data_IF_370128732443
#
_entry.id   IF_370128732443
#
_cell.length_a   1.000
_cell.length_b   1.000
_cell.length_c   1.000
_cell.angle_alpha   90.00
_cell.angle_beta   90.00
_cell.angle_gamma   90.00
#
_symmetry.space_group_name_H-M   'P 1'
#
loop_
_entity.id
_entity.type
_entity.pdbx_description
1 polymer ?
#
# COMPACT_ATOMS: atom_id res chain seq x y z
N UNK A 1 7.02 -36.90 7.86
CA UNK A 1 5.94 -36.33 7.50
C UNK A 1 5.94 -34.77 8.30
N UNK A 2 6.92 -34.31 9.08
CA UNK A 2 7.07 -32.90 9.31
C UNK A 2 7.80 -31.98 8.81
N UNK A 3 8.06 -32.48 7.82
CA UNK A 3 9.10 -31.45 6.56
C UNK A 3 8.01 -30.81 6.15
N UNK A 4 6.63 -31.49 5.69
CA UNK A 4 6.09 -30.70 4.70
C UNK A 4 4.99 -29.31 5.54
N UNK A 5 5.40 -29.68 6.94
CA UNK A 5 4.11 -28.79 7.80
C UNK A 5 4.60 -27.27 8.09
N UNK A 6 6.18 -27.61 8.49
CA UNK A 6 7.27 -26.81 8.51
C UNK A 6 7.19 -25.55 7.28
N UNK A 7 7.35 -26.30 6.11
CA UNK A 7 7.73 -25.32 5.06
C UNK A 7 6.05 -24.91 4.22
N UNK A 8 4.87 -25.25 4.70
CA UNK A 8 3.51 -24.48 4.95
C UNK A 8 3.83 -23.01 5.38
N UNK A 9 4.04 -23.60 6.98
CA UNK A 9 3.68 -23.04 7.78
C UNK A 9 4.77 -21.50 7.33
N UNK A 10 5.75 -21.14 7.08
CA UNK A 10 7.21 -20.83 6.53
C UNK A 10 6.52 -19.83 5.26
N UNK A 11 5.94 -20.36 4.40
CA UNK A 11 4.90 -19.77 3.50
C UNK A 11 4.22 -19.12 4.11
N UNK A 12 3.21 -19.52 4.63
CA UNK A 12 2.31 -18.56 5.52
C UNK A 12 2.94 -17.30 6.24
N UNK A 13 3.66 -17.20 7.23
CA UNK A 13 4.57 -16.33 7.93
C UNK A 13 4.72 -15.33 6.70
N UNK A 14 5.82 -15.86 5.41
CA UNK A 14 6.37 -15.37 4.61
C UNK A 14 5.11 -13.66 4.02
N UNK A 15 3.94 -14.65 3.62
CA UNK A 15 2.82 -14.05 3.11
C UNK A 15 2.29 -13.33 4.47
N UNK A 16 2.29 -13.22 5.30
CA UNK A 16 1.79 -12.75 6.52
C UNK A 16 2.27 -11.61 6.68
N UNK A 17 3.87 -11.83 6.83
CA UNK A 17 4.91 -10.52 7.23
C UNK A 17 4.78 -9.28 5.73
N UNK A 18 4.57 -10.06 4.34
CA UNK A 18 4.55 -9.46 3.43
C UNK A 18 3.20 -8.44 3.21
N UNK A 19 2.19 -9.13 3.28
CA UNK A 19 0.76 -8.52 3.43
C UNK A 19 0.65 -7.36 4.78
N UNK A 20 1.21 -7.77 5.76
CA UNK A 20 1.17 -6.57 7.00
C UNK A 20 2.12 -5.64 6.70
N UNK A 21 3.28 -5.95 6.00
CA UNK A 21 4.47 -4.81 5.78
C UNK A 21 3.75 -3.67 4.74
N UNK A 22 3.04 -4.37 3.99
CA UNK A 22 2.36 -3.18 3.03
C UNK A 22 1.11 -2.47 3.38
N UNK A 23 0.60 -3.29 4.21
CA UNK A 23 -0.74 -2.30 5.22
C UNK A 23 0.02 -1.40 6.01
N UNK A 24 1.19 -1.58 6.93
CA UNK A 24 2.02 -0.85 7.15
C UNK A 24 2.21 0.76 6.34
N UNK A 25 2.55 0.04 5.40
CA UNK A 25 3.04 1.18 4.64
C UNK A 25 2.19 2.04 3.88
N UNK A 26 0.79 1.29 3.78
CA UNK A 26 -0.14 2.48 3.45
C UNK A 26 -1.13 3.23 4.21
N UNK A 27 -1.08 2.16 5.32
CA UNK A 27 -1.86 3.43 6.79
C UNK A 27 -1.04 4.54 7.45
N UNK A 28 0.38 4.42 7.10
CA UNK A 28 1.47 4.96 7.79
C UNK A 28 1.72 4.53 9.27
N UNK A 29 2.26 3.89 9.24
CA UNK A 29 3.77 3.47 10.43
C UNK A 29 3.26 2.70 11.29
N UNK A 30 1.91 2.47 11.74
CA UNK A 30 1.39 1.78 12.96
C UNK A 30 2.50 0.46 12.59
N UNK A 31 3.46 0.33 13.40
CA UNK A 31 4.04 -1.27 12.88
C UNK A 31 3.11 -2.81 13.30
N UNK A 32 2.28 -2.74 13.94
CA UNK A 32 1.41 -3.73 14.70
C UNK A 32 -0.07 -4.21 13.97
N UNK A 33 -0.15 -5.20 13.82
CA UNK A 33 -1.42 -5.64 12.77
C UNK A 33 -2.60 -5.56 14.58
N UNK A 34 -3.79 -4.62 14.42
CA UNK A 34 -4.93 -5.06 15.72
C UNK A 34 -4.81 -6.72 15.72
N UNK A 35 -5.60 -7.16 16.87
CA UNK A 35 -5.55 -8.76 16.77
C UNK A 35 -7.30 -8.71 15.80
N UNK A 36 -7.52 -7.88 15.38
CA UNK A 36 -8.95 -8.09 14.53
C UNK A 36 -8.33 -8.61 13.08
N UNK A 37 -7.50 -7.81 12.56
CA UNK A 37 -6.39 -7.83 11.25
C UNK A 37 -5.54 -9.20 11.34
N UNK A 38 -5.35 -9.73 12.16
CA UNK A 38 -4.08 -10.79 12.35
C UNK A 38 -5.11 -11.78 11.62
N UNK A 39 -6.40 -12.07 12.82
CA UNK A 39 -7.28 -12.89 12.03
C UNK A 39 -8.12 -12.95 10.86
N UNK A 40 -8.29 -11.84 10.66
CA UNK A 40 -8.73 -11.32 9.28
C UNK A 40 -7.56 -12.56 8.36
N UNK A 41 -6.25 -11.62 8.49
CA UNK A 41 -5.23 -11.93 7.79
C UNK A 41 -4.81 -13.44 7.34
N UNK A 42 -5.10 -14.36 8.92
CA UNK A 42 -4.67 -15.78 9.00
C UNK A 42 -5.89 -16.44 8.18
N UNK A 43 -7.40 -16.27 8.32
CA UNK A 43 -8.03 -16.67 7.65
C UNK A 43 -8.32 -16.57 6.48
N UNK A 44 -7.88 -15.17 5.48
CA UNK A 44 -7.88 -15.47 4.22
C UNK A 44 -6.83 -16.26 3.50
N UNK A 45 -5.28 -16.11 4.41
CA UNK A 45 -4.02 -17.02 3.94
C UNK A 45 -4.62 -18.67 3.86
N UNK A 46 -5.18 -19.17 4.84
CA UNK A 46 -5.67 -20.17 5.22
C UNK A 46 -6.51 -20.53 4.28
N UNK A 47 -7.48 -20.08 3.53
CA UNK A 47 -8.27 -19.97 2.31
C UNK A 47 -7.99 -19.82 1.13
N UNK A 48 -6.43 -20.03 1.17
CA UNK A 48 -6.05 -19.28 -0.11
C UNK A 48 -6.26 -18.49 -0.94
N UNK A 49 -6.49 -16.99 -0.27
CA UNK A 49 -6.98 -15.64 -1.00
C UNK A 49 -5.47 -15.40 -1.05
N UNK A 50 -5.15 -15.00 -2.71
CA UNK A 50 -4.28 -14.06 -3.49
C UNK A 50 -3.90 -13.25 -2.15
N UNK A 51 -2.27 -13.14 -2.33
CA UNK A 51 -1.79 -12.21 -1.96
C UNK A 51 -1.54 -10.61 -2.67
N UNK A 52 -1.94 -10.76 -4.15
CA UNK A 52 -2.07 -9.75 -4.90
C UNK A 52 -3.78 -9.03 -4.90
N UNK A 53 -4.73 -10.25 -4.70
CA UNK A 53 -6.24 -9.80 -4.01
C UNK A 53 -5.85 -8.84 -2.79
N UNK A 54 -4.92 -9.16 -2.17
CA UNK A 54 -5.30 -8.58 -0.55
C UNK A 54 -4.74 -7.10 -0.79
N UNK A 55 -3.43 -6.86 -1.17
CA UNK A 55 -2.63 -5.70 -1.35
C UNK A 55 -3.51 -4.69 -2.12
N UNK A 56 -4.12 -5.21 -3.41
CA UNK A 56 -4.81 -4.43 -4.17
C UNK A 56 -6.23 -3.85 -3.53
N UNK A 57 -6.38 -4.89 -2.45
CA UNK A 57 -7.86 -4.35 -1.74
C UNK A 57 -7.76 -3.26 -1.04
N UNK A 58 -6.64 -3.29 -0.31
CA UNK A 58 -6.16 -2.45 0.71
C UNK A 58 -5.57 -1.31 -0.08
N UNK A 59 -4.91 -0.97 -1.02
CA UNK A 59 -5.39 0.44 -2.38
C UNK A 59 -6.01 1.10 -2.83
N UNK A 60 -7.10 -0.35 -3.43
CA UNK A 60 -8.96 0.68 -3.53
C UNK A 60 -9.39 0.57 -2.16
N UNK A 61 -9.15 0.82 -1.27
CA UNK A 61 -10.27 0.92 0.06
C UNK A 61 -9.43 2.59 0.79
N UNK A 62 -7.85 2.43 0.50
CA UNK A 62 -7.37 3.56 0.89
C UNK A 62 -7.57 4.91 -0.08
N UNK A 63 -7.93 4.34 -1.73
CA UNK A 63 -8.33 5.60 -2.22
C UNK A 63 -9.20 5.87 -2.38
N UNK A 64 -10.42 5.34 -1.96
CA UNK A 64 -11.75 5.77 -1.48
C UNK A 64 -11.66 6.16 -0.41
N UNK A 65 -10.99 6.02 0.90
CA UNK A 65 -10.97 6.55 1.79
C UNK A 65 -10.60 8.05 1.63
N UNK A 66 -9.68 8.11 1.09
CA UNK A 66 -8.88 9.88 0.92
C UNK A 66 -10.42 10.02 0.40
N UNK A 67 -10.66 9.94 -0.54
CA UNK A 67 -12.13 10.56 -1.42
C UNK A 67 -13.03 11.14 -0.50
N UNK A 68 -13.04 10.19 0.36
CA UNK A 68 -14.34 10.28 1.06
C UNK A 68 -13.89 10.83 2.49
N UNK A 69 -12.70 11.50 2.81
CA UNK A 69 -12.08 12.08 3.75
C UNK A 69 -12.17 10.81 5.48
N UNK A 70 -12.15 10.12 5.25
CA UNK A 70 -12.35 9.23 6.38
C UNK A 70 -11.56 9.31 7.29
N UNK A 71 -11.82 9.14 8.71
CA UNK A 71 -11.32 9.37 10.13
C UNK A 71 -10.33 8.41 10.33
N UNK A 72 -10.92 7.09 10.23
CA UNK A 72 -9.89 6.05 10.89
C UNK A 72 -9.03 5.35 10.58
N UNK A 73 -7.86 5.07 10.96
CA UNK A 73 -7.22 4.14 10.35
C UNK A 73 -7.91 2.84 9.66
N UNK A 74 -6.72 2.81 8.25
CA UNK A 74 -7.14 1.31 7.45
C UNK A 74 -7.07 0.37 8.58
N UNK A 75 -7.92 -0.37 8.32
CA UNK A 75 -8.12 -2.39 8.71
C UNK A 75 -8.09 -2.67 7.68
N UNK A 76 -8.03 -4.53 7.67
CA UNK A 76 -8.13 -5.13 6.51
C UNK A 76 -9.44 -5.77 6.88
N UNK A 77 -10.32 -5.66 7.86
CA UNK A 77 -11.72 -5.92 8.09
C UNK A 77 -12.49 -4.46 6.88
N UNK A 78 -12.19 -3.69 6.62
CA UNK A 78 -12.29 -2.85 6.14
C UNK A 78 -11.95 -3.08 4.12
N UNK A 79 -11.39 -3.93 4.38
CA UNK A 79 -10.86 -4.00 3.01
C UNK A 79 -11.38 -5.43 2.56
N UNK A 80 -12.10 -5.73 2.99
CA UNK A 80 -13.15 -7.37 3.11
C UNK A 80 -13.87 -7.30 1.84
N UNK A 81 -14.74 -6.31 1.36
CA UNK A 81 -15.31 -6.41 0.65
C UNK A 81 -14.68 -6.42 -0.86
N UNK A 82 -13.73 -5.55 -1.12
CA UNK A 82 -12.46 -5.51 -2.23
C UNK A 82 -12.33 -6.88 -2.37
N UNK A 83 -11.28 -7.19 -1.50
CA UNK A 83 -10.66 -8.34 -1.73
C UNK A 83 -11.13 -9.78 -1.89
N UNK A 84 -13.05 -9.77 -1.85
CA UNK A 84 -13.38 -10.68 -1.90
C UNK A 84 -14.34 -11.00 -3.68
N UNK A 85 -13.72 -9.19 -4.10
CA UNK A 85 -14.14 -8.88 -5.13
C UNK A 85 -13.01 -9.53 -5.82
N UNK A 86 -11.95 -8.81 -5.50
CA UNK A 86 -10.79 -9.48 -6.11
C UNK A 86 -10.51 -10.64 -6.32
N UNK A 87 -10.52 -11.80 -5.45
CA UNK A 87 -10.56 -12.91 -5.84
C UNK A 87 -11.43 -13.82 -6.14
N UNK A 88 -12.49 -13.06 -6.70
CA UNK A 88 -13.53 -13.82 -7.61
C UNK A 88 -13.26 -13.45 -9.23
N UNK A 89 -12.50 -12.35 -9.10
CA UNK A 89 -11.97 -11.43 -10.73
C UNK A 89 -10.70 -11.82 -11.30
N UNK A 90 -10.08 -13.05 -10.93
CA UNK A 90 -8.73 -13.73 -10.36
C UNK A 90 -8.22 -14.30 -12.35
N UNK A 91 -9.63 -14.47 -13.15
CA UNK A 91 -9.20 -14.21 -14.43
C UNK A 91 -9.43 -13.35 -15.58
N UNK A 92 -9.57 -12.14 -15.53
CA UNK A 92 -10.25 -11.12 -16.19
C UNK A 92 -10.28 -9.79 -16.07
N UNK A 93 -8.43 -9.90 -15.55
CA UNK A 93 -7.76 -8.58 -15.32
C UNK A 93 -7.06 -7.86 -16.24
N UNK A 94 -6.72 -8.30 -17.58
CA UNK A 94 -6.61 -7.52 -18.25
C UNK A 94 -7.35 -5.99 -19.12
N UNK A 95 -8.55 -5.99 -18.34
CA UNK A 95 -9.32 -5.25 -19.02
C UNK A 95 -9.71 -4.03 -18.09
N UNK A 96 -9.25 -2.72 -18.31
CA UNK A 96 -9.76 -1.69 -17.81
C UNK A 96 -9.17 -1.20 -16.31
N UNK A 97 -8.69 -0.39 -16.21
CA UNK A 97 -8.17 0.60 -15.42
C UNK A 97 -8.12 2.08 -16.08
N UNK A 98 -8.89 2.73 -16.27
CA UNK A 98 -9.06 4.38 -16.98
C UNK A 98 -8.15 4.83 -15.85
N UNK A 99 -6.87 5.57 -16.09
CA UNK A 99 -6.00 6.41 -15.57
C UNK A 99 -7.30 7.11 -14.86
N UNK A 100 -7.14 7.00 -13.37
CA UNK A 100 -8.08 8.36 -12.59
C UNK A 100 -6.45 9.58 -12.98
N UNK A 101 -7.04 10.71 -13.33
CA UNK A 101 -6.76 12.09 -13.86
C UNK A 101 -5.05 11.51 -12.61
N UNK A 102 -3.76 11.55 -13.02
CA UNK A 102 -2.85 12.22 -12.31
C UNK A 102 -3.46 13.56 -11.77
N UNK A 103 -3.75 13.97 -10.71
CA UNK A 103 -3.79 15.01 -9.90
C UNK A 103 -2.54 15.71 -10.45
N UNK A 104 -3.02 17.25 -10.92
CA UNK A 104 -1.83 18.42 -11.83
C UNK A 104 -0.48 17.13 -11.25
N UNK A 105 0.26 17.21 -12.41
CA UNK A 105 1.71 16.89 -12.02
C UNK A 105 2.59 17.69 -11.26
N UNK A 106 3.04 16.59 -9.67
CA UNK A 106 3.12 17.71 -8.63
C UNK A 106 4.46 18.08 -9.50
N UNK A 107 5.34 19.19 -10.01
CA UNK A 107 6.81 19.53 -9.91
C UNK A 107 6.91 19.87 -8.37
N UNK A 108 7.59 18.70 -8.28
CA UNK A 108 8.65 19.03 -6.53
C UNK A 108 9.10 20.96 -6.81
N UNK A 109 8.04 21.12 -5.74
CA UNK A 109 8.76 22.74 -4.81
C UNK A 109 9.63 22.46 -5.08
N UNK A 110 10.56 23.82 -5.45
CA UNK A 110 12.23 23.53 -5.21
C UNK A 110 12.89 23.14 -4.03
N UNK A 111 12.36 22.44 -2.93
CA UNK A 111 13.22 21.78 -2.05
C UNK A 111 13.91 20.25 -2.82
N UNK A 112 14.85 20.47 -2.38
CA UNK A 112 16.04 19.30 -2.91
C UNK A 112 15.97 18.34 -2.49
N UNK A 113 14.94 18.13 -1.30
CA UNK A 113 14.59 16.70 -0.31
C UNK A 113 13.70 15.60 -1.90
N UNK A 114 12.79 16.78 -2.46
CA UNK A 114 11.83 15.64 -3.11
C UNK A 114 12.42 15.53 -4.53
N UNK A 115 13.55 15.97 -4.96
CA UNK A 115 14.40 15.64 -5.88
C UNK A 115 15.09 14.08 -5.39
N UNK A 116 15.36 13.92 -4.04
CA UNK A 116 16.32 12.74 -3.46
C UNK A 116 15.25 12.15 -3.56
N UNK A 117 13.87 11.98 -3.44
CA UNK A 117 12.79 11.12 -3.09
C UNK A 117 12.65 10.90 -4.31
N UNK A 118 12.69 11.36 -5.27
CA UNK A 118 12.59 11.08 -6.36
C UNK A 118 13.52 10.69 -6.56
N UNK A 119 14.89 10.41 -6.67
CA UNK A 119 16.22 9.14 -7.09
C UNK A 119 15.66 8.19 -6.16
N UNK A 120 15.42 8.11 -5.15
CA UNK A 120 15.08 6.96 -4.72
C UNK A 120 13.78 5.84 -5.00
N UNK A 121 12.83 6.66 -5.46
CA UNK A 121 11.64 5.96 -6.62
C UNK A 121 12.35 5.41 -7.69
N UNK A 122 13.39 5.92 -8.31
CA UNK A 122 13.80 5.55 -9.58
C UNK A 122 14.88 4.43 -9.53
N UNK A 123 15.23 4.38 -8.19
CA UNK A 123 15.92 3.40 -7.71
C UNK A 123 15.09 2.02 -7.82
N UNK A 124 13.91 2.15 -6.94
CA UNK A 124 12.45 0.90 -6.45
C UNK A 124 12.78 0.47 -7.50
N UNK A 125 12.07 1.59 -8.76
CA UNK A 125 11.47 1.23 -10.02
C UNK A 125 12.26 -0.12 -10.54
N UNK A 126 13.63 0.58 -10.26
CA UNK A 126 14.42 -0.40 -11.24
C UNK A 126 15.05 -1.85 -10.82
N UNK A 127 14.53 -1.80 -8.97
CA UNK A 127 14.49 -3.01 -8.54
C UNK A 127 13.43 -3.83 -8.74
N UNK A 128 12.42 -3.64 -8.89
CA UNK A 128 11.14 -3.77 -9.52
C UNK A 128 11.57 -4.81 -10.39
N UNK A 129 11.57 -3.74 -11.68
CA UNK A 129 12.28 -4.21 -12.82
C UNK A 129 12.83 -5.53 -12.93
N UNK A 130 14.00 -5.60 -11.77
CA UNK A 130 15.03 -7.07 -12.12
C UNK A 130 14.44 -8.01 -11.08
N UNK A 131 13.30 -8.18 -10.85
CA UNK A 131 12.68 -9.33 -9.73
C UNK A 131 12.36 -10.61 -10.81
N UNK A 132 13.76 -11.32 -10.19
CA UNK A 132 13.62 -12.30 -11.12
C UNK A 132 13.47 -13.70 -10.53
N UNK A 133 11.72 -14.09 -9.82
CA UNK A 133 11.03 -14.47 -9.25
C UNK A 133 10.49 -15.41 -10.71
N UNK A 134 10.32 -16.89 -10.72
CA UNK A 134 9.35 -17.98 -11.59
C UNK A 134 7.36 -17.71 -11.75
N UNK A 135 7.67 -17.59 -10.31
CA UNK A 135 6.66 -17.74 -9.41
C UNK A 135 5.23 -16.30 -9.78
N UNK A 136 4.55 -15.94 -10.30
CA UNK A 136 3.90 -14.58 -10.39
C UNK A 136 3.57 -13.82 -9.10
N UNK A 137 2.92 -14.98 -7.80
CA UNK A 137 2.29 -14.54 -6.75
C UNK A 137 3.91 -14.13 -5.97
N UNK A 138 5.07 -14.88 -6.00
CA UNK A 138 6.37 -14.44 -5.17
C UNK A 138 6.93 -13.17 -5.56
N UNK A 139 6.90 -12.75 -7.26
CA UNK A 139 7.10 -11.93 -7.75
C UNK A 139 6.21 -10.77 -7.77
N UNK A 140 5.51 -10.62 -7.38
CA UNK A 140 4.57 -9.50 -7.19
C UNK A 140 4.61 -8.99 -5.90
N UNK A 141 4.86 -10.24 -4.84
CA UNK A 141 5.19 -10.11 -2.97
C UNK A 141 6.49 -9.74 -3.38
N UNK A 142 7.66 -9.75 -3.82
CA UNK A 142 9.19 -8.99 -3.61
C UNK A 142 8.91 -7.43 -4.13
N UNK A 143 8.40 -7.51 -5.24
CA UNK A 143 7.75 -6.08 -5.63
C UNK A 143 6.79 -5.04 -4.68
N UNK A 144 6.28 -5.82 -4.15
CA UNK A 144 5.50 -4.92 -2.89
C UNK A 144 6.32 -4.49 -2.10
N UNK A 145 7.21 -6.18 -1.41
CA UNK A 145 8.29 -5.39 -0.38
C UNK A 145 8.92 -4.44 -0.86
N UNK A 146 9.41 -4.13 -2.15
CA UNK A 146 10.53 -2.81 -2.13
C UNK A 146 9.53 -1.77 -2.12
N UNK A 147 7.85 -1.99 -2.64
CA UNK A 147 7.22 -0.69 -2.03
C UNK A 147 7.24 -0.06 -1.34
N UNK A 148 7.01 -1.30 -0.44
CA UNK A 148 6.99 -0.91 1.11
C UNK A 148 7.94 -0.31 1.88
N UNK A 149 9.16 -0.70 1.60
CA UNK A 149 10.27 0.21 1.86
C UNK A 149 10.96 1.60 1.20
N UNK A 150 10.40 1.30 -0.41
CA UNK A 150 10.37 2.93 -0.60
C UNK A 150 9.67 3.98 0.02
N UNK A 151 8.25 3.48 0.41
CA UNK A 151 7.85 4.60 1.25
C UNK A 151 8.04 5.00 2.72
N UNK A 152 8.56 4.08 3.51
CA UNK A 152 9.47 4.22 4.75
C UNK A 152 10.76 5.03 4.62
N UNK A 153 11.42 4.95 3.27
CA UNK A 153 12.52 5.99 3.11
C UNK A 153 12.01 6.63 2.38
N UNK A 154 11.51 6.95 1.80
CA UNK A 154 10.38 8.23 1.56
C UNK A 154 10.35 9.32 2.20
N UNK A 155 9.66 8.65 3.34
CA UNK A 155 9.02 9.68 4.97
C UNK A 155 10.07 10.20 5.34
N UNK A 156 11.48 9.20 5.44
CA UNK A 156 12.06 9.78 6.24
C UNK A 156 12.99 10.72 5.84
N UNK A 157 12.95 10.77 4.34
CA UNK A 157 13.61 12.08 3.50
C UNK A 157 12.80 13.23 3.38
N UNK A 158 11.23 12.77 3.04
CA UNK A 158 10.63 14.03 2.45
C UNK A 158 10.76 15.47 3.23
N UNK A 159 10.24 16.42 3.05
CA UNK A 159 10.14 17.89 3.87
C UNK A 159 8.67 17.35 4.38
N UNK A 160 9.07 16.70 5.57
CA UNK A 160 7.90 16.34 6.91
C UNK A 160 6.78 17.17 6.82
N UNK A 161 7.12 18.58 7.28
CA UNK A 161 6.54 20.06 7.60
C UNK A 161 5.52 20.36 6.65
N UNK A 162 6.19 20.62 5.18
CA UNK A 162 5.38 20.65 4.25
C UNK A 162 4.22 19.66 3.44
N UNK A 163 4.40 18.35 4.04
CA UNK A 163 3.41 17.18 3.74
C UNK A 163 2.00 17.13 5.06
N UNK A 164 2.90 17.74 6.09
CA UNK A 164 2.01 17.70 6.81
C UNK A 164 1.16 19.15 6.68
N UNK A 165 1.47 20.07 6.37
CA UNK A 165 1.04 21.80 6.00
C UNK A 165 0.02 21.56 4.73
N UNK A 166 0.27 20.55 3.68
CA UNK A 166 -0.49 20.04 2.77
C UNK A 166 -1.70 19.26 2.69
N UNK A 167 -1.27 18.17 4.18
CA UNK A 167 -3.04 17.37 4.61
C UNK A 167 -3.33 18.58 5.65
N UNK A 168 -2.86 18.93 6.34
CA UNK A 168 -3.99 20.05 7.45
C UNK A 168 -4.94 20.96 6.39
N UNK A 169 -4.42 21.59 5.04
CA UNK A 169 -5.02 22.10 4.43
C UNK A 169 -6.04 21.29 3.72
N UNK A 170 -5.90 20.07 3.33
CA UNK A 170 -7.06 19.27 3.04
C UNK A 170 -7.92 18.98 3.79
N UNK A 171 -7.14 18.84 5.14
CA UNK A 171 -8.63 18.50 6.23
C UNK A 171 -9.07 19.50 7.07
N UNK A 172 -9.14 20.69 6.75
CA UNK A 172 -9.41 22.14 7.05
C UNK A 172 -10.68 21.88 7.71
N UNK A 173 -11.72 21.71 6.76
CA UNK A 173 -13.23 21.55 6.98
C UNK A 173 -13.62 20.96 8.10
N UNK A 174 -12.95 19.91 8.15
CA UNK A 174 -12.39 18.51 9.12
C UNK A 174 -12.43 18.59 10.46
N UNK A 175 -11.05 19.67 10.62
CA UNK A 175 -10.93 19.87 11.96
C UNK A 175 -11.44 19.76 12.99
N UNK A 176 -13.09 20.23 12.88
CA UNK A 176 -13.68 20.17 14.30
C UNK A 176 -14.48 18.79 14.79
N UNK A 177 -13.87 17.49 14.26
CA UNK A 177 -14.60 16.77 14.24
C UNK A 177 -13.27 15.44 14.57
N UNK A 178 -12.18 16.33 15.23
CA UNK A 178 -11.28 15.30 15.48
C UNK A 178 -10.97 15.67 16.99
N UNK A 179 -10.61 15.06 18.15
CA UNK A 179 -10.14 15.59 19.11
C UNK A 179 -8.69 15.72 18.46
N UNK A 180 -7.69 16.20 19.27
CA UNK A 180 -6.03 16.74 19.24
C UNK A 180 -5.06 15.31 18.73
N UNK A 181 -5.38 14.10 19.16
CA UNK A 181 -4.55 12.80 19.09
C UNK A 181 -4.99 12.21 17.70
N UNK A 182 -6.27 12.55 17.15
CA UNK A 182 -6.92 11.87 16.06
C UNK A 182 -6.48 12.88 14.94
N UNK A 183 -6.53 14.41 15.30
CA UNK A 183 -5.76 14.71 14.29
C UNK A 183 -4.32 15.01 13.87
N UNK A 184 -3.89 14.69 15.31
CA UNK A 184 -2.30 14.39 14.38
C UNK A 184 -2.30 12.77 13.74
N UNK A 185 -2.53 11.54 13.85
CA UNK A 185 -2.72 10.66 13.17
C UNK A 185 -3.55 10.90 11.95
N UNK A 186 -4.45 11.92 11.90
CA UNK A 186 -5.07 11.75 11.08
C UNK A 186 -4.16 12.96 9.54
N UNK A 187 -3.78 14.25 10.34
CA UNK A 187 -2.26 14.70 9.26
C UNK A 187 -1.53 13.51 8.92
N UNK A 188 -0.74 12.86 9.70
CA UNK A 188 0.23 11.84 9.35
C UNK A 188 -0.13 11.04 8.46
N UNK A 189 -1.77 10.13 8.71
CA UNK A 189 -1.96 9.40 7.43
C UNK A 189 -2.73 9.92 6.25
N UNK A 190 -2.76 11.61 6.11
CA UNK A 190 -3.12 12.31 4.80
C UNK A 190 -1.74 12.48 4.18
N UNK A 191 -0.51 13.04 4.79
CA UNK A 191 0.56 13.74 4.50
C UNK A 191 1.69 12.42 3.87
N UNK A 192 1.54 10.85 4.67
CA UNK A 192 1.59 9.86 4.01
C UNK A 192 1.14 9.31 2.72
N UNK A 193 0.11 9.59 2.49
CA UNK A 193 -0.86 8.95 1.24
C UNK A 193 -0.36 10.09 0.40
N UNK A 194 -0.17 10.93 0.61
CA UNK A 194 -0.46 12.18 -0.44
C UNK A 194 1.33 11.79 -1.27
N UNK A 195 2.38 11.81 -0.20
CA UNK A 195 3.56 11.22 -0.75
C UNK A 195 3.27 10.03 -1.46
N UNK A 196 2.60 8.97 -1.33
CA UNK A 196 2.56 7.75 -2.00
C UNK A 196 2.25 8.08 -3.29
N UNK A 197 1.40 8.84 -3.12
CA UNK A 197 0.54 9.20 -4.68
C UNK A 197 0.92 10.10 -6.02
N UNK A 198 2.32 10.33 -5.21
CA UNK A 198 3.43 11.04 -5.96
C UNK A 198 3.69 10.19 -6.88
N UNK A 199 3.78 9.18 -6.60
CA UNK A 199 4.78 7.72 -6.89
C UNK A 199 4.08 6.52 -7.34
N UNK A 200 2.70 7.14 -8.24
CA UNK A 200 2.05 5.91 -8.60
C UNK A 200 2.17 4.49 -9.16
N UNK A 201 3.44 4.21 -9.43
CA UNK A 201 4.41 3.17 -10.22
C UNK A 201 4.62 2.38 -9.14
N UNK A 202 5.12 2.80 -7.61
CA UNK A 202 5.34 2.11 -6.70
C UNK A 202 4.32 2.01 -5.45
N UNK A 203 2.88 1.43 -6.18
CA UNK A 203 2.18 0.88 -5.85
C UNK A 203 1.34 -0.72 -5.66
N UNK A 204 0.74 -1.54 -5.07
CA UNK A 204 0.82 -2.89 -5.43
C UNK A 204 -0.30 -2.86 -7.16
N UNK A 205 -1.40 -1.85 -6.61
CA UNK A 205 -2.15 -1.87 -8.20
C UNK A 205 -1.37 -1.79 -9.25
N UNK A 206 -0.33 -1.00 -9.10
CA UNK A 206 0.38 -0.84 -10.73
C UNK A 206 1.02 -2.04 -10.64
N UNK A 207 2.21 -2.56 -9.45
CA UNK A 207 2.57 -3.47 -9.65
C UNK A 207 1.62 -5.19 -10.46
N UNK A 208 0.76 -5.24 -9.49
CA UNK A 208 0.01 -6.06 -9.97
C UNK A 208 -0.88 -5.99 -11.16
N UNK A 209 -1.03 -5.09 -11.93
CA UNK A 209 -1.96 -4.56 -13.15
C UNK A 209 -0.74 -4.15 -14.51
N UNK A 210 0.23 -3.44 -14.66
CA UNK A 210 0.85 -2.69 -15.14
C UNK A 210 2.18 -2.88 -15.47
N UNK A 211 2.55 -3.72 -14.09
CA UNK A 211 4.12 -4.86 -14.54
C UNK A 211 3.76 -5.95 -14.56
N UNK A 212 2.52 -6.44 -14.99
CA UNK A 212 1.90 -7.74 -15.22
C UNK A 212 2.86 -8.97 -14.25
N UNK A 213 3.16 -8.89 -13.32
CA UNK A 213 3.93 -9.34 -12.26
C UNK A 213 2.95 -10.83 -11.26
N UNK A 214 1.76 -10.01 -11.61
CA UNK A 214 1.02 -11.01 -10.74
C UNK A 214 -0.20 -11.81 -11.30
N UNK A 215 0.00 -11.65 -12.76
CA UNK A 215 -0.93 -12.56 -13.98
C UNK A 215 -0.59 -13.73 -14.42
N UNK A 216 -0.90 -14.78 -14.69
CA UNK A 216 -0.83 -15.78 -15.73
C UNK A 216 -1.11 -15.48 -17.15
#
# INVERSE_FOLDING_TARGET
MNGRDEAADERLNEAAEAVRAYLVSVRGGAPLLSGADARVLHDWLVRGVRIGAIVRGIDLVAEKRLAKRVRAPLSLLSCRAEVEKQQKHAGSWVRRVRRAPVGEPFLPAADPRFLEVSRLAAGAEREIAAVEEPDPERRAVAACAIAARFVEEAWALAPREALLAEAEARLADARSLYDDAEWDEAREIFARDGLRQRYPRLTATWIWEEANLGVE
#
